data_IF_068904669554
#
_entry.id   IF_068904669554
#
_cell.length_a   1.000
_cell.length_b   1.000
_cell.length_c   1.000
_cell.angle_alpha   90.00
_cell.angle_beta   90.00
_cell.angle_gamma   90.00
#
_symmetry.space_group_name_H-M   'P 1'
#
loop_
_entity.id
_entity.type
_entity.pdbx_description
1 polymer ?
#
# COMPACT_ATOMS: atom_id res chain seq x y z
N UNK A 1 -2.70 -10.44 -10.10
CA UNK A 1 -3.80 -11.02 -10.10
C UNK A 1 -3.51 -11.42 -8.26
N UNK A 2 -2.27 -11.89 -7.99
CA UNK A 2 -1.94 -12.40 -6.78
C UNK A 2 -1.67 -11.27 -5.55
N UNK A 3 -1.31 -9.82 -6.15
CA UNK A 3 -1.76 -9.13 -5.16
C UNK A 3 -2.89 -8.66 -4.71
N UNK A 4 -3.87 -8.31 -5.24
CA UNK A 4 -5.33 -8.05 -5.28
C UNK A 4 -6.11 -8.82 -4.55
N UNK A 5 -5.71 -10.29 -4.49
CA UNK A 5 -6.05 -11.41 -3.95
C UNK A 5 -5.60 -11.50 -2.53
N UNK A 6 -4.22 -10.65 -2.08
CA UNK A 6 -3.45 -10.79 -0.68
C UNK A 6 -4.33 -9.42 -0.28
N UNK A 7 -4.82 -8.12 -1.20
CA UNK A 7 -5.33 -7.34 -0.37
C UNK A 7 -6.72 -7.36 0.29
N UNK A 8 -7.34 -8.65 -0.60
CA UNK A 8 -8.99 -8.77 -0.42
C UNK A 8 -9.01 -9.61 1.03
N UNK A 9 -8.12 -9.81 1.41
CA UNK A 9 -7.90 -10.69 2.88
C UNK A 9 -8.79 -9.66 3.85
N UNK A 10 -9.10 -10.51 4.69
CA UNK A 10 -10.07 -9.62 6.37
C UNK A 10 -9.59 -9.21 6.55
N UNK A 11 -8.07 -9.24 7.08
CA UNK A 11 -6.73 -8.69 7.60
C UNK A 11 -6.72 -7.14 7.00
N UNK A 12 -6.92 -6.99 5.57
CA UNK A 12 -6.39 -5.70 4.90
C UNK A 12 -7.84 -5.30 4.29
N UNK A 13 -7.95 -5.08 2.81
CA UNK A 13 -9.31 -4.63 2.25
C UNK A 13 -10.70 -5.23 2.37
N UNK A 14 -10.40 -6.72 2.82
CA UNK A 14 -11.34 -7.11 2.38
C UNK A 14 -12.18 -7.26 4.04
N UNK A 15 -12.06 -6.33 5.24
CA UNK A 15 -12.92 -6.03 6.26
C UNK A 15 -12.34 -4.67 6.91
N UNK A 16 -10.83 -4.95 7.40
CA UNK A 16 -10.30 -4.10 7.96
C UNK A 16 -10.01 -2.67 8.18
N UNK A 17 -9.39 -2.40 6.59
CA UNK A 17 -9.03 -1.21 5.75
C UNK A 17 -10.22 -0.39 5.41
N UNK A 18 -11.52 -1.23 5.31
CA UNK A 18 -12.59 -1.15 4.50
C UNK A 18 -13.72 -0.77 5.56
N UNK A 19 -14.45 -1.16 6.02
CA UNK A 19 -15.52 -1.08 6.87
C UNK A 19 -15.85 -1.40 8.52
N UNK A 20 -14.14 -1.80 8.69
CA UNK A 20 -14.14 -1.95 10.15
C UNK A 20 -13.51 -1.29 10.72
N UNK A 21 -12.38 -1.84 10.82
CA UNK A 21 -11.10 -1.14 11.99
C UNK A 21 -10.69 0.42 11.69
N UNK A 22 -10.83 0.73 10.74
CA UNK A 22 -10.63 2.26 9.87
C UNK A 22 -12.11 3.14 10.24
N UNK A 23 -13.12 2.59 10.23
CA UNK A 23 -14.40 3.21 10.32
C UNK A 23 -14.77 3.20 11.96
N UNK A 24 -14.43 2.91 12.72
CA UNK A 24 -14.22 2.31 14.24
C UNK A 24 -13.42 3.61 14.55
N UNK A 25 -12.16 3.78 13.62
CA UNK A 25 -11.18 5.23 14.67
C UNK A 25 -11.88 6.61 13.86
N UNK A 26 -12.56 6.57 12.38
CA UNK A 26 -12.95 7.43 12.13
C UNK A 26 -14.49 8.20 13.06
N UNK A 27 -14.84 6.53 13.93
CA UNK A 27 -16.21 7.12 14.47
C UNK A 27 -17.59 7.10 14.25
N UNK A 28 -17.12 6.41 12.83
CA UNK A 28 -18.35 6.54 11.98
C UNK A 28 -19.62 5.47 12.65
N UNK A 29 -19.62 4.38 13.75
CA UNK A 29 -20.62 3.63 14.82
C UNK A 29 -20.86 4.33 15.67
N UNK A 30 -21.97 4.13 15.97
CA UNK A 30 -22.64 3.80 17.55
C UNK A 30 -22.47 3.02 18.28
N UNK A 31 -21.75 3.10 19.34
CA UNK A 31 -21.17 1.89 20.47
C UNK A 31 -21.96 1.90 21.38
N UNK A 32 -22.57 0.85 21.78
CA UNK A 32 -23.19 0.55 23.24
C UNK A 32 -21.98 0.82 24.07
N UNK A 33 -21.90 1.60 25.29
CA UNK A 33 -20.96 2.37 25.95
C UNK A 33 -20.52 0.70 26.82
N UNK A 34 -20.39 0.15 26.57
CA UNK A 34 -20.17 -1.45 27.25
C UNK A 34 -19.42 -2.47 26.46
N UNK A 35 -19.45 -2.31 25.01
CA UNK A 35 -18.96 -2.68 23.97
C UNK A 35 -17.42 -2.44 23.47
N UNK A 36 -17.37 -1.16 23.67
CA UNK A 36 -16.19 -0.45 23.03
C UNK A 36 -15.56 0.28 24.74
N UNK A 37 -14.20 0.06 24.41
CA UNK A 37 -13.61 0.72 25.40
C UNK A 37 -12.67 1.19 24.34
N UNK A 38 -13.21 2.76 23.85
CA UNK A 38 -12.37 3.32 23.37
C UNK A 38 -10.75 4.00 23.44
N UNK A 39 -10.50 4.01 24.79
CA UNK A 39 -8.94 3.63 24.94
C UNK A 39 -8.51 2.53 24.25
N UNK A 40 -8.60 1.37 24.66
CA UNK A 40 -8.01 0.22 23.77
C UNK A 40 -8.02 0.46 22.66
N UNK A 41 -8.82 0.75 21.74
CA UNK A 41 -8.82 1.78 20.27
C UNK A 41 -7.82 2.45 19.62
N UNK A 42 -7.52 3.27 20.46
CA UNK A 42 -6.63 4.65 20.78
C UNK A 42 -5.14 4.31 20.86
N UNK A 43 -5.25 3.24 21.88
CA UNK A 43 -3.70 3.05 22.73
C UNK A 43 -3.32 1.74 22.34
N UNK A 44 -4.14 1.08 21.37
CA UNK A 44 -3.96 -0.06 20.83
C UNK A 44 -3.31 -1.10 20.97
N UNK A 45 -4.50 -1.66 22.48
CA UNK A 45 -4.44 -2.63 23.21
C UNK A 45 -5.21 -4.08 23.02
N UNK A 46 -4.91 -4.85 23.11
CA UNK A 46 -5.67 -6.27 23.36
C UNK A 46 -5.76 -6.57 21.96
N UNK A 47 -7.54 -6.70 21.16
CA UNK A 47 -7.49 -7.02 20.12
C UNK A 47 -6.76 -5.90 19.33
N UNK A 48 -7.40 -4.82 19.54
CA UNK A 48 -7.09 -3.52 18.58
C UNK A 48 -5.35 -3.97 17.81
N UNK A 49 -4.59 -4.10 19.04
CA UNK A 49 -3.34 -4.64 18.87
C UNK A 49 -2.98 -5.33 17.75
N UNK A 50 -3.67 -6.41 17.97
CA UNK A 50 -3.62 -7.42 16.84
C UNK A 50 -4.04 -7.12 15.05
N UNK A 51 -4.84 -6.23 15.81
CA UNK A 51 -6.15 -5.97 14.25
C UNK A 51 -4.49 -4.85 13.66
N UNK A 52 -4.06 -4.41 14.22
CA UNK A 52 -2.87 -3.16 13.82
C UNK A 52 -1.52 -4.14 13.27
N UNK A 53 -1.41 -4.64 13.70
CA UNK A 53 0.09 -5.59 13.85
C UNK A 53 0.07 -6.65 12.42
N UNK A 54 -1.18 -6.87 12.20
CA UNK A 54 -1.70 -7.96 10.96
C UNK A 54 -1.77 -6.88 9.71
N UNK A 55 -2.38 -5.88 9.92
CA UNK A 55 -2.54 -4.88 8.65
C UNK A 55 -1.48 -4.19 8.61
N UNK A 56 -0.23 -3.80 9.63
CA UNK A 56 1.16 -3.59 9.25
C UNK A 56 1.62 -4.53 8.46
N UNK A 57 2.16 -5.97 9.12
CA UNK A 57 2.64 -7.10 8.66
C UNK A 57 1.89 -7.59 7.38
N UNK A 58 0.54 -7.59 7.14
CA UNK A 58 0.09 -7.84 5.67
C UNK A 58 0.55 -6.84 4.63
N UNK A 59 0.41 -5.69 4.74
CA UNK A 59 0.67 -4.79 3.65
C UNK A 59 1.70 -4.83 3.60
N UNK A 60 3.27 -4.94 4.44
CA UNK A 60 4.81 -5.12 4.41
C UNK A 60 5.28 -6.19 3.42
N UNK A 61 4.40 -7.60 3.69
CA UNK A 61 4.28 -9.03 2.90
C UNK A 61 3.32 -8.77 1.36
N UNK A 62 2.81 -8.01 1.31
CA UNK A 62 2.39 -7.44 -0.06
C UNK A 62 3.39 -6.31 -0.82
N UNK A 63 3.93 -5.76 -0.12
CA UNK A 63 4.86 -4.54 -0.86
C UNK A 63 6.50 -5.31 -1.34
N UNK A 64 6.52 -6.27 -0.07
CA UNK A 64 7.99 -7.29 -0.22
C UNK A 64 7.63 -8.24 -1.20
N UNK A 65 6.23 -8.45 -1.95
CA UNK A 65 6.03 -9.26 -3.09
C UNK A 65 6.13 -8.04 -4.38
N UNK A 66 5.37 -7.25 -4.11
CA UNK A 66 5.57 -6.24 -5.51
C UNK A 66 6.74 -5.98 -5.94
N UNK A 67 7.81 -6.06 -5.23
CA UNK A 67 9.35 -5.61 -5.21
C UNK A 67 10.26 -6.92 -5.79
N UNK A 68 9.57 -8.06 -5.13
CA UNK A 68 9.91 -8.86 -5.68
C UNK A 68 9.68 -9.58 -7.17
N UNK A 69 8.15 -9.32 -7.56
CA UNK A 69 7.75 -8.43 -8.93
C UNK A 69 8.92 -8.33 -9.66
N UNK A 70 8.69 -6.72 -9.69
CA UNK A 70 9.65 -5.78 -10.33
C UNK A 70 10.67 -5.70 -10.70
N UNK A 71 11.56 -6.93 -9.92
CA UNK A 71 12.73 -7.52 -9.71
C UNK A 71 12.92 -8.51 -10.74
N UNK A 72 12.26 -8.88 -10.54
CA UNK A 72 11.75 -10.36 -11.70
C UNK A 72 11.57 -9.75 -13.20
N UNK A 73 10.49 -8.72 -13.18
CA UNK A 73 9.63 -8.26 -14.32
C UNK A 73 11.14 -7.49 -15.09
N UNK A 74 11.97 -7.18 -14.21
CA UNK A 74 13.25 -6.25 -14.98
C UNK A 74 13.92 -7.34 -15.57
N UNK A 75 13.89 -8.37 -14.97
CA UNK A 75 15.35 -9.50 -14.88
C UNK A 75 14.91 -10.23 -16.40
N UNK A 76 13.63 -10.04 -16.18
CA UNK A 76 12.66 -11.37 -17.90
C UNK A 76 12.41 -10.11 -18.73
N UNK A 77 12.99 -9.34 -18.77
CA UNK A 77 12.16 -8.11 -19.73
C UNK A 77 12.26 -8.30 -20.99
N UNK A 78 12.85 -8.99 -21.30
CA UNK A 78 13.07 -9.68 -23.13
C UNK A 78 12.55 -10.55 -23.18
N UNK A 79 11.45 -11.75 -22.41
CA UNK A 79 10.94 -12.47 -22.48
C UNK A 79 9.91 -11.95 -22.62
N UNK A 80 9.44 -10.60 -22.31
CA UNK A 80 8.05 -10.02 -22.73
C UNK A 80 8.16 -9.41 -24.17
N UNK A 81 7.07 -10.15 -24.76
CA UNK A 81 7.30 -9.79 -25.95
C UNK A 81 6.10 -9.28 -26.71
N UNK A 82 4.53 -8.87 -25.95
CA UNK A 82 3.66 -8.30 -26.03
C UNK A 82 4.13 -7.27 -25.65
N UNK A 83 3.40 -5.92 -26.66
CA UNK A 83 4.03 -4.90 -26.84
C UNK A 83 3.11 -4.05 -25.71
N UNK A 84 3.23 -3.49 -24.88
CA UNK A 84 3.12 -2.29 -23.56
C UNK A 84 2.77 -3.48 -22.53
N UNK A 85 2.83 -4.98 -22.39
CA UNK A 85 2.68 -5.76 -20.96
C UNK A 85 3.68 -4.88 -20.13
N UNK A 86 4.91 -5.10 -20.10
CA UNK A 86 5.93 -4.75 -19.39
C UNK A 86 5.69 -3.51 -18.76
N UNK A 87 4.98 -2.16 -19.28
CA UNK A 87 5.13 -1.07 -18.98
C UNK A 87 3.42 -1.38 -18.16
N UNK A 88 2.82 -1.77 -18.82
CA UNK A 88 1.27 -1.78 -17.53
C UNK A 88 1.66 -2.96 -16.32
N UNK A 89 2.56 -3.63 -16.52
CA UNK A 89 2.88 -4.33 -14.86
C UNK A 89 3.46 -4.02 -14.03
N UNK A 90 4.36 -3.47 -14.54
CA UNK A 90 5.45 -2.50 -13.83
C UNK A 90 4.94 -0.87 -13.25
N UNK A 91 4.06 -0.44 -14.28
CA UNK A 91 3.44 0.83 -13.57
C UNK A 91 1.76 0.24 -12.70
N UNK A 92 1.69 -0.54 -13.26
CA UNK A 92 0.42 -1.49 -12.08
C UNK A 92 1.25 -1.73 -10.58
N UNK A 93 2.07 -2.66 -10.61
CA UNK A 93 3.11 -2.63 -9.35
C UNK A 93 3.66 -1.16 -8.77
N UNK A 94 3.90 -0.30 -9.26
CA UNK A 94 4.59 0.73 -8.43
C UNK A 94 3.74 1.71 -8.33
N UNK A 95 2.36 1.88 -8.95
CA UNK A 95 0.88 2.41 -8.43
C UNK A 95 0.39 1.46 -7.31
N UNK A 96 0.77 0.14 -6.81
CA UNK A 96 -0.12 -0.67 -5.86
C UNK A 96 0.93 -0.44 -4.79
N UNK A 97 2.00 0.06 -4.83
CA UNK A 97 3.22 -0.04 -3.59
C UNK A 97 3.33 1.13 -3.52
N UNK A 98 2.98 2.09 -3.97
CA UNK A 98 3.00 3.59 -3.29
C UNK A 98 1.39 4.22 -2.57
N UNK A 99 0.19 3.07 -3.07
CA UNK A 99 -0.77 3.05 -2.35
C UNK A 99 -0.69 2.52 -0.59
N UNK A 100 0.13 1.38 -1.50
CA UNK A 100 -0.51 0.59 0.26
C UNK A 100 0.79 1.31 1.14
N UNK A 101 2.23 1.92 0.93
CA UNK A 101 3.03 2.82 1.55
C UNK A 101 2.46 4.07 2.42
N UNK A 102 1.38 4.66 1.08
CA UNK A 102 0.73 6.44 1.38
C UNK A 102 -0.27 5.43 2.94
N UNK A 103 -1.10 3.95 2.82
CA UNK A 103 -2.20 4.04 3.78
C UNK A 103 -1.75 3.10 4.84
N UNK A 104 -0.27 3.08 5.10
CA UNK A 104 0.47 2.29 6.11
C UNK A 104 1.31 3.78 6.57
N UNK A 105 1.57 5.15 5.95
CA UNK A 105 1.67 6.51 6.28
C UNK A 105 0.57 7.38 6.92
N UNK A 106 -0.87 6.87 6.75
CA UNK A 106 -1.73 7.16 6.95
C UNK A 106 -2.40 6.74 8.55
N UNK A 107 -1.72 5.47 8.89
CA UNK A 107 -2.36 4.84 9.76
C UNK A 107 -1.22 4.72 11.22
N UNK A 108 0.05 4.49 10.50
CA UNK A 108 1.13 4.36 11.54
C UNK A 108 2.00 5.46 11.55
N UNK A 109 1.94 6.90 10.62
CA UNK A 109 2.88 7.93 10.43
C UNK A 109 2.17 9.23 11.77
N UNK A 110 3.06 10.05 11.69
CA UNK A 110 2.27 10.73 12.57
C UNK A 110 1.33 12.19 11.91
N UNK A 111 0.91 12.89 12.62
CA UNK A 111 -0.61 13.78 11.83
C UNK A 111 0.41 14.78 10.64
N UNK A 112 0.57 14.17 9.77
CA UNK A 112 1.31 15.17 8.91
C UNK A 112 1.08 16.62 9.11
N UNK A 113 0.20 17.31 9.64
CA UNK A 113 -0.19 18.76 9.79
C UNK A 113 0.56 19.65 10.61
N UNK A 114 0.84 18.55 11.58
CA UNK A 114 1.51 18.70 12.83
C UNK A 114 3.21 18.66 13.05
N UNK A 115 3.31 17.46 12.36
CA UNK A 115 4.79 17.39 12.51
C UNK A 115 4.85 16.15 11.36
N UNK A 116 5.18 17.30 10.03
CA UNK A 116 5.73 16.41 8.87
C UNK A 116 6.78 16.29 8.38
N UNK A 117 7.64 16.58 9.60
CA UNK A 117 9.13 15.92 9.37
C UNK A 117 9.26 15.01 10.57
N UNK A 118 8.42 14.56 11.60
CA UNK A 118 8.29 13.14 12.17
C UNK A 118 8.77 11.74 11.68
N UNK A 119 9.44 10.84 12.43
CA UNK A 119 9.58 9.96 11.85
C UNK A 119 8.02 8.69 11.92
N UNK A 120 7.60 8.54 10.07
CA UNK A 120 6.67 7.75 10.22
C UNK A 120 6.88 6.01 9.85
N UNK A 121 6.84 5.69 8.48
CA UNK A 121 7.63 4.59 8.11
C UNK A 121 8.81 4.34 7.17
N UNK A 122 9.04 2.81 6.99
CA UNK A 122 10.32 2.78 6.09
C UNK A 122 9.37 2.17 4.70
N UNK A 123 10.01 3.43 3.68
CA UNK A 123 9.66 3.02 2.65
C UNK A 123 10.38 2.13 1.64
N UNK A 124 9.66 0.58 1.09
CA UNK A 124 11.00 -0.83 1.06
C UNK A 124 10.50 -0.68 -0.64
N UNK A 125 11.48 -0.35 -1.50
CA UNK A 125 11.85 -0.69 -2.89
C UNK A 125 12.38 -1.89 -3.11
N UNK A 126 13.03 -2.32 -2.55
CA UNK A 126 13.78 -3.76 -2.35
C UNK A 126 13.12 -4.93 -1.94
N UNK A 127 13.46 -6.31 -2.58
CA UNK A 127 12.90 -7.37 -2.34
C UNK A 127 14.42 -7.96 -0.73
N UNK A 128 14.35 -7.42 -0.08
CA UNK A 128 15.89 -7.74 0.92
C UNK A 128 15.17 -8.29 2.38
N UNK A 129 16.16 -8.94 3.14
CA UNK A 129 15.89 -9.00 4.78
C UNK A 129 16.46 -7.98 5.33
N UNK A 130 17.66 -6.88 4.37
CA UNK A 130 18.22 -5.50 5.23
C UNK A 130 16.97 -4.74 5.80
N UNK A 131 17.04 -4.30 7.02
CA UNK A 131 16.36 -3.32 7.89
C UNK A 131 16.66 -1.94 6.76
N UNK A 132 15.22 -1.70 6.69
CA UNK A 132 15.10 -0.22 5.82
C UNK A 132 14.56 0.93 6.85
N UNK A 133 15.44 2.02 6.87
CA UNK A 133 15.24 2.90 7.67
C UNK A 133 13.99 3.67 7.26
N UNK A 134 13.62 4.29 8.67
CA UNK A 134 12.41 5.11 9.30
C UNK A 134 12.26 6.30 8.77
N UNK A 135 11.61 6.65 7.87
CA UNK A 135 11.52 7.95 6.65
C UNK A 135 10.56 8.76 7.53
N UNK A 136 11.22 10.50 7.41
CA UNK A 136 10.26 11.32 7.77
C UNK A 136 8.95 11.56 6.97
N UNK A 137 7.68 11.56 7.42
CA UNK A 137 6.26 11.54 6.83
C UNK A 137 6.21 11.98 5.14
N UNK A 138 7.20 13.44 5.34
CA UNK A 138 7.32 14.25 3.68
C UNK A 138 8.27 13.12 2.64
N UNK A 139 9.40 13.05 3.38
CA UNK A 139 10.07 11.32 2.16
C UNK A 139 9.43 10.54 1.55
N UNK A 140 8.53 9.96 2.60
CA UNK A 140 7.93 9.02 2.61
C UNK A 140 6.25 9.19 1.20
N UNK A 141 5.79 10.56 1.56
CA UNK A 141 4.92 11.13 0.35
C UNK A 141 5.41 11.64 -0.91
N UNK A 142 7.00 12.21 -0.78
CA UNK A 142 7.79 12.27 -1.48
C UNK A 142 8.13 10.60 -3.07
N UNK A 143 8.04 10.30 -1.90
CA UNK A 143 8.92 8.74 -2.56
C UNK A 143 7.31 7.81 -3.11
N UNK A 144 6.19 7.91 -2.73
CA UNK A 144 5.11 7.77 -3.16
C UNK A 144 4.49 8.70 -4.23
N UNK A 145 5.06 9.70 -4.70
CA UNK A 145 4.49 10.71 -5.63
C UNK A 145 5.75 10.30 -6.71
N UNK A 146 6.73 9.77 -6.84
CA UNK A 146 7.52 9.20 -7.53
C UNK A 146 7.31 7.79 -8.22
N UNK A 147 7.09 6.88 -7.29
CA UNK A 147 6.22 6.02 -7.87
C UNK A 147 4.82 6.26 -8.75
N UNK A 148 3.98 6.99 -8.25
CA UNK A 148 3.06 7.25 -8.81
C UNK A 148 3.02 8.07 -10.36
N UNK A 149 4.10 8.77 -10.27
CA UNK A 149 4.34 9.71 -11.69
C UNK A 149 5.01 8.50 -12.52
N UNK A 150 5.73 7.68 -12.08
CA UNK A 150 6.63 6.61 -12.98
C UNK A 150 5.63 5.93 -13.33
N UNK A 151 4.55 5.19 -12.32
CA UNK A 151 3.12 4.40 -12.82
C UNK A 151 2.50 5.02 -13.82
N UNK A 152 2.13 5.98 -13.42
CA UNK A 152 1.04 6.84 -14.46
C UNK A 152 2.13 7.20 -15.91
N UNK A 153 3.21 7.47 -16.03
CA UNK A 153 4.03 8.13 -17.37
C UNK A 153 3.57 6.20 -18.48
N UNK A 154 4.16 5.36 -17.49
CA UNK A 154 4.19 3.55 -17.93
C UNK A 154 2.54 3.01 -18.44
N UNK A 155 1.56 3.34 -17.64
CA UNK A 155 0.24 3.16 -17.67
C UNK A 155 -0.21 4.18 -19.05
N UNK A 156 0.02 5.13 -18.92
CA UNK A 156 -1.12 6.24 -19.82
C UNK A 156 0.01 5.85 -21.25
N UNK A 157 0.93 5.37 -21.29
CA UNK A 157 1.16 4.95 -22.82
C UNK A 157 1.29 3.76 -23.23
N UNK A 158 1.09 3.22 -22.69
CA UNK A 158 0.43 1.24 -22.81
C UNK A 158 -0.84 1.11 -22.88
N UNK A 159 -1.77 2.10 -22.04
CA UNK A 159 -3.62 1.41 -21.82
C UNK A 159 -4.11 1.86 -23.27
N UNK A 160 -3.37 3.29 -23.48
CA UNK A 160 -3.93 3.91 -24.36
C UNK A 160 -3.57 3.48 -25.95
N UNK A 161 -2.72 1.97 -26.09
CA UNK A 161 -2.70 1.44 -27.05
C UNK A 161 -3.46 0.14 -27.10
N UNK A 162 -3.84 -0.13 -25.87
CA UNK A 162 -3.76 -1.69 -26.11
C UNK A 162 -5.37 -1.91 -25.94
N UNK A 163 -6.21 -0.72 -24.89
CA UNK A 163 -7.86 -0.28 -25.32
C UNK A 163 -8.17 0.30 -26.42
N UNK A 164 -7.79 0.82 -26.89
CA UNK A 164 -8.43 1.41 -27.99
C UNK A 164 -8.35 0.61 -29.35
N UNK A 165 -7.40 -0.43 -29.20
CA UNK A 165 -7.67 -1.29 -30.47
C UNK A 165 -8.47 -2.27 -30.00
N UNK A 166 -8.87 -2.56 -29.09
CA UNK A 166 -10.16 -3.67 -29.17
C UNK A 166 -11.77 -3.18 -29.22
N UNK A 167 -11.39 -2.09 -29.86
CA UNK A 167 -13.14 -1.35 -29.72
C UNK A 167 -13.23 -1.20 -31.33
N UNK A 168 -12.76 -1.82 -32.00
CA UNK A 168 -12.90 -2.07 -33.10
C UNK A 168 -12.90 -3.36 -33.97
#
# INVERSE_FOLDING_TARGET
TGFYLKMGESSLYGRELTYNYMEMLAGRYEYAPDITNWTSIYNYDGTYKSIKDNVFSGAYNIIANINNFLHYLEVNREVITTPGYYEIMKGEALGLRAFLHFDLLRMFGPVFAMEPQGKAIPYRTVFSNEPTPVLPATEVVDACLADLHQADSLLWEADHDIFVHDVN
#
